data_IF_393579830147
#
_entry.id   IF_393579830147
#
_cell.length_a   1.000
_cell.length_b   1.000
_cell.length_c   1.000
_cell.angle_alpha   90.00
_cell.angle_beta   90.00
_cell.angle_gamma   90.00
#
_symmetry.space_group_name_H-M   'P 1'
#
loop_
_entity.id
_entity.type
_entity.pdbx_description
1 polymer ?
#
# COMPACT_ATOMS: atom_id res chain seq x y z
N UNK A 1 -8.94 -5.89 61.69
CA UNK A 1 -8.98 -7.00 60.96
C UNK A 1 -9.70 -6.76 59.20
N UNK A 2 -9.39 -6.53 58.26
CA UNK A 2 -9.64 -6.13 56.77
C UNK A 2 -9.34 -5.08 56.42
N UNK A 3 -8.35 -5.52 55.45
CA UNK A 3 -7.47 -4.43 54.83
C UNK A 3 -8.05 -3.94 53.51
N UNK A 4 -8.35 -2.76 53.24
CA UNK A 4 -9.26 -1.95 52.56
C UNK A 4 -7.71 -2.15 51.15
N UNK A 5 -7.59 -3.01 50.29
CA UNK A 5 -6.29 -2.30 49.00
C UNK A 5 -7.03 -1.96 48.44
N UNK A 6 -6.33 -0.88 48.27
CA UNK A 6 -6.50 0.49 47.13
C UNK A 6 -5.69 0.02 46.26
N UNK A 7 -6.27 0.21 44.58
CA UNK A 7 -6.37 -0.46 43.59
C UNK A 7 -5.77 0.78 42.98
N UNK A 8 -4.00 0.32 42.52
CA UNK A 8 -3.57 0.92 41.81
C UNK A 8 -3.90 1.33 40.70
N UNK A 9 -3.59 2.45 40.12
CA UNK A 9 -3.93 3.26 39.07
C UNK A 9 -2.80 2.60 38.22
N UNK A 10 -3.09 1.47 37.22
CA UNK A 10 -2.72 0.52 35.89
C UNK A 10 -2.40 2.09 34.85
N UNK A 11 -1.73 2.86 35.15
CA UNK A 11 -1.85 3.56 33.95
C UNK A 11 -0.73 2.72 32.60
N UNK A 12 -1.78 2.65 32.02
CA UNK A 12 -1.36 1.77 30.43
C UNK A 12 -0.71 2.89 29.62
N UNK A 13 0.61 3.32 30.06
CA UNK A 13 1.78 3.70 29.15
C UNK A 13 2.30 2.54 28.11
N UNK A 14 1.24 2.59 27.08
CA UNK A 14 1.13 1.96 25.58
C UNK A 14 2.49 2.43 25.47
N UNK A 15 3.65 2.27 25.68
CA UNK A 15 5.19 2.08 25.16
C UNK A 15 4.41 1.58 23.28
N UNK A 16 4.17 2.47 22.42
CA UNK A 16 4.15 2.42 21.07
C UNK A 16 5.86 1.92 20.50
N UNK A 17 5.84 1.15 20.82
CA UNK A 17 6.64 0.37 20.27
C UNK A 17 7.17 0.67 19.00
N UNK A 18 7.62 1.59 18.29
CA UNK A 18 7.70 1.76 17.18
C UNK A 18 9.27 1.02 16.62
N UNK A 19 9.33 0.03 16.42
CA UNK A 19 10.28 -0.97 15.89
C UNK A 19 9.60 -1.78 14.75
N UNK A 20 9.36 -0.53 14.13
CA UNK A 20 9.49 -1.20 12.61
C UNK A 20 10.85 -0.47 11.90
N UNK A 21 11.64 -1.66 11.57
CA UNK A 21 12.67 -1.82 10.68
C UNK A 21 12.69 -1.33 9.88
N UNK A 22 13.15 -0.08 9.10
CA UNK A 22 12.71 0.65 8.26
C UNK A 22 13.53 -0.29 7.05
N UNK A 23 12.86 -1.06 6.45
CA UNK A 23 13.07 -1.70 5.08
C UNK A 23 12.72 -0.48 3.87
N UNK A 24 13.88 0.33 3.57
CA UNK A 24 13.01 1.26 2.71
C UNK A 24 12.39 0.53 1.48
N UNK A 25 11.67 1.44 0.90
CA UNK A 25 10.55 1.12 -0.36
C UNK A 25 11.05 0.30 -1.80
N UNK A 26 12.25 0.54 -2.04
CA UNK A 26 13.18 -0.42 -2.86
C UNK A 26 13.89 -1.56 -2.00
N UNK A 27 13.86 -1.95 -1.16
CA UNK A 27 14.42 -3.09 -0.57
C UNK A 27 12.97 -3.35 -0.31
N UNK A 28 11.66 -3.34 0.19
CA UNK A 28 10.68 -3.93 0.06
C UNK A 28 9.81 -4.46 -1.10
N UNK A 29 10.10 -3.76 -2.52
CA UNK A 29 9.25 -3.84 -3.59
C UNK A 29 10.21 -4.98 -4.39
N UNK A 30 11.84 -4.79 -3.70
CA UNK A 30 12.77 -6.02 -4.62
C UNK A 30 11.95 -7.24 -3.70
N UNK A 31 12.25 -7.21 -2.46
CA UNK A 31 11.81 -8.35 -1.76
C UNK A 31 10.13 -9.24 -2.20
N UNK A 32 9.15 -8.28 -2.52
CA UNK A 32 7.86 -8.59 -3.02
C UNK A 32 7.87 -9.13 -4.42
N UNK A 33 9.25 -8.65 -5.39
CA UNK A 33 9.30 -9.04 -6.75
C UNK A 33 9.79 -10.54 -6.96
N UNK A 34 10.38 -11.24 -5.57
CA UNK A 34 11.17 -12.41 -5.56
C UNK A 34 10.29 -12.99 -4.86
N UNK A 35 9.29 -13.25 -4.49
CA UNK A 35 8.42 -13.61 -4.25
C UNK A 35 7.62 -14.74 -5.62
N UNK A 36 7.20 -16.10 -5.50
CA UNK A 36 6.73 -16.65 -6.55
C UNK A 36 5.03 -16.82 -6.08
N UNK A 37 4.39 -15.67 -5.62
CA UNK A 37 3.25 -16.06 -5.74
C UNK A 37 2.57 -14.52 -6.01
N UNK A 38 2.59 -14.07 -7.25
CA UNK A 38 2.64 -13.43 -7.92
C UNK A 38 2.97 -12.38 -8.87
N UNK A 39 2.67 -11.06 -9.67
CA UNK A 39 3.46 -10.72 -10.29
C UNK A 39 3.06 -8.87 -9.89
N UNK A 40 3.91 -8.11 -9.70
CA UNK A 40 4.24 -7.04 -9.34
C UNK A 40 4.14 -6.22 -10.55
N UNK A 41 3.12 -5.23 -10.30
CA UNK A 41 2.67 -4.40 -11.45
C UNK A 41 2.72 -2.93 -10.92
N UNK A 42 3.12 -1.73 -12.08
CA UNK A 42 2.98 -0.29 -12.00
C UNK A 42 1.76 -0.31 -13.10
N UNK A 43 0.75 0.79 -12.58
CA UNK A 43 -0.15 1.13 -12.80
C UNK A 43 -0.75 2.81 -12.70
N UNK A 44 -0.71 3.40 -13.83
CA UNK A 44 -0.92 4.53 -14.27
C UNK A 44 -2.33 5.10 -14.22
N UNK A 45 -2.51 6.41 -13.55
CA UNK A 45 -3.96 6.49 -13.68
C UNK A 45 -3.61 8.07 -13.35
N UNK A 46 -4.83 8.44 -14.93
CA UNK A 46 -4.94 10.15 -15.00
C UNK A 46 -6.02 10.66 -13.77
N UNK A 47 -5.53 11.47 -12.89
CA UNK A 47 -6.79 11.98 -12.02
C UNK A 47 -5.71 13.31 -12.02
N UNK A 48 -6.59 14.35 -12.97
CA UNK A 48 -6.04 15.40 -13.25
C UNK A 48 -6.63 16.45 -11.70
N UNK A 49 -5.22 17.40 -11.27
CA UNK A 49 -4.94 17.77 -9.82
C UNK A 49 -5.35 16.89 -8.84
N UNK A 50 -4.31 15.55 -9.10
CA UNK A 50 -4.24 14.82 -8.01
C UNK A 50 -3.40 15.18 -7.04
N UNK A 51 -2.26 15.84 -7.20
CA UNK A 51 -1.09 16.67 -6.12
C UNK A 51 -2.19 17.69 -5.34
N UNK A 52 -3.31 18.18 -5.57
CA UNK A 52 -3.96 19.15 -5.19
C UNK A 52 -5.24 18.20 -3.70
N UNK A 53 -5.17 17.12 -3.87
CA UNK A 53 -6.08 16.56 -3.33
C UNK A 53 -5.41 16.42 -1.54
N UNK A 54 -6.11 16.72 -1.06
CA UNK A 54 -6.36 16.58 0.72
C UNK A 54 -5.95 15.39 1.35
N UNK A 55 -5.31 15.47 2.06
CA UNK A 55 -5.03 14.27 3.43
C UNK A 55 -6.41 13.38 3.67
N UNK A 56 -7.58 14.31 3.77
CA UNK A 56 -8.60 13.37 3.55
C UNK A 56 -9.14 12.60 2.59
N UNK A 57 -9.02 13.74 1.33
CA UNK A 57 -9.48 12.99 0.30
C UNK A 57 -8.95 11.60 0.26
N UNK A 58 -7.48 11.93 -0.09
CA UNK A 58 -6.90 10.53 -0.37
C UNK A 58 -7.27 9.57 1.13
N UNK A 59 -7.13 9.85 2.07
CA UNK A 59 -7.55 8.86 3.28
C UNK A 59 -8.81 8.14 2.61
N UNK A 60 -10.04 8.87 2.03
CA UNK A 60 -11.17 8.53 1.51
C UNK A 60 -11.04 7.20 0.00
N UNK A 61 -10.07 8.09 -0.40
CA UNK A 61 -9.46 7.08 -1.73
C UNK A 61 -9.03 6.16 -1.19
N UNK A 62 -7.83 5.76 -0.34
CA UNK A 62 -7.58 4.44 0.07
C UNK A 62 -8.71 3.93 0.82
N UNK A 63 -9.47 4.03 1.77
CA UNK A 63 -10.25 3.65 2.00
C UNK A 63 -11.24 2.76 1.30
N UNK A 64 -11.74 3.07 0.03
CA UNK A 64 -12.24 3.05 -0.92
C UNK A 64 -11.75 1.44 -1.89
N UNK A 65 -10.42 1.75 -1.84
CA UNK A 65 -9.52 0.81 -2.48
C UNK A 65 -9.39 -0.44 -1.25
N UNK A 66 -9.19 -0.15 0.02
CA UNK A 66 -8.97 -1.44 0.50
C UNK A 66 -10.36 -1.96 0.59
N UNK A 67 -11.27 -1.92 0.88
CA UNK A 67 -13.33 -2.08 0.90
C UNK A 67 -12.86 -3.28 0.02
N UNK A 68 -12.20 -2.63 -1.36
CA UNK A 68 -12.52 -3.52 -2.89
C UNK A 68 -11.73 -4.63 -2.69
N UNK A 69 -10.31 -3.94 -2.34
CA UNK A 69 -9.60 -5.31 -2.12
C UNK A 69 -10.08 -6.45 -1.10
N UNK A 70 -10.73 -6.31 0.27
CA UNK A 70 -11.17 -6.80 0.66
C UNK A 70 -12.03 -8.17 0.49
N UNK A 71 -12.74 -7.70 -0.50
CA UNK A 71 -13.78 -8.08 -1.52
C UNK A 71 -13.10 -8.90 -2.68
N UNK A 72 -12.25 -8.74 -3.29
CA UNK A 72 -11.10 -9.27 -4.11
C UNK A 72 -10.48 -10.55 -3.69
N UNK A 73 -10.18 -10.23 -2.36
CA UNK A 73 -9.48 -11.25 -1.60
C UNK A 73 -7.80 -11.49 -1.58
N UNK A 74 -7.13 -12.32 -1.66
CA UNK A 74 -5.76 -12.31 -1.68
C UNK A 74 -5.00 -12.10 -2.29
N UNK A 75 -5.49 -12.58 -3.69
CA UNK A 75 -5.12 -12.82 -5.00
C UNK A 75 -4.43 -11.63 -5.44
N UNK A 76 -4.71 -10.32 -4.96
CA UNK A 76 -4.70 -9.18 -5.56
C UNK A 76 -4.02 -8.04 -3.98
N UNK A 77 -2.82 -6.88 -4.20
CA UNK A 77 -2.29 -6.30 -2.93
C UNK A 77 -2.14 -5.28 -3.37
N UNK A 78 -2.03 -4.15 -2.69
CA UNK A 78 -2.25 -3.14 -2.92
C UNK A 78 -1.10 -2.76 -1.77
N UNK A 79 0.34 -1.80 -2.33
CA UNK A 79 1.91 -1.88 -1.67
C UNK A 79 1.58 -0.69 -1.54
N UNK A 80 1.39 0.40 -2.16
CA UNK A 80 1.74 1.78 -2.01
C UNK A 80 1.47 2.65 -3.35
N UNK A 81 1.08 3.82 -2.99
CA UNK A 81 1.01 4.93 -4.53
C UNK A 81 1.75 5.89 -4.35
N UNK A 82 2.45 6.57 -5.44
CA UNK A 82 2.84 7.81 -5.97
C UNK A 82 1.91 8.91 -6.06
N UNK A 83 1.50 9.97 -5.44
CA UNK A 83 0.49 11.03 -5.85
C UNK A 83 1.76 11.98 -6.29
N UNK A 84 1.29 12.67 -7.62
CA UNK A 84 1.51 13.72 -8.95
C UNK A 84 1.17 14.37 -8.60
N UNK A 85 1.13 15.81 -9.99
CA UNK A 85 0.22 16.57 -10.14
C UNK A 85 -0.59 16.46 -10.46
N UNK A 86 -1.25 15.53 -11.65
CA UNK A 86 -2.38 15.21 -12.42
C UNK A 86 -2.40 13.38 -12.67
N UNK A 87 -1.59 12.84 -12.10
CA UNK A 87 -1.69 11.15 -11.58
C UNK A 87 -1.42 10.71 -10.74
N UNK A 88 -1.60 9.77 -10.59
CA UNK A 88 -1.22 8.56 -9.59
C UNK A 88 -1.06 7.14 -10.27
N UNK A 89 0.50 7.05 -9.64
CA UNK A 89 0.90 5.82 -9.61
C UNK A 89 0.72 4.42 -8.36
N UNK A 90 0.09 3.41 -8.78
CA UNK A 90 0.01 2.34 -7.72
C UNK A 90 1.37 1.28 -8.17
N UNK A 91 1.51 0.98 -7.18
CA UNK A 91 1.95 -0.38 -7.31
C UNK A 91 1.21 -1.94 -6.20
N UNK A 92 1.15 -2.74 -7.41
CA UNK A 92 0.28 -3.68 -7.01
C UNK A 92 1.19 -5.17 -7.28
N UNK A 93 0.88 -5.92 -6.30
CA UNK A 93 1.32 -6.84 -6.63
C UNK A 93 -0.15 -8.14 -6.56
N UNK A 94 -0.06 -8.69 -7.92
CA UNK A 94 -1.33 -9.59 -8.21
C UNK A 94 -0.70 -10.68 -9.14
N UNK A 95 -2.20 -12.03 -8.74
CA UNK A 95 -1.98 -13.03 -9.17
C UNK A 95 -1.87 -13.06 -11.45
N UNK A 96 -2.63 -11.67 -11.79
CA UNK A 96 -3.24 -11.10 -13.07
C UNK A 96 -3.39 -10.07 -12.86
N UNK A 97 -3.41 -9.17 -14.26
CA UNK A 97 -3.67 -8.32 -14.55
C UNK A 97 -5.17 -7.73 -14.48
N UNK A 98 -6.37 -8.75 -14.72
CA UNK A 98 -7.51 -8.58 -14.77
C UNK A 98 -8.52 -8.47 -13.33
N UNK A 99 -7.24 -9.15 -11.97
CA UNK A 99 -7.69 -8.31 -11.09
C UNK A 99 -7.46 -6.62 -10.69
N UNK A 100 -6.74 -6.23 -11.30
CA UNK A 100 -6.17 -5.27 -11.20
C UNK A 100 -7.61 -4.29 -11.89
N UNK A 101 -7.74 -4.68 -13.25
CA UNK A 101 -8.56 -3.83 -14.08
C UNK A 101 -10.24 -4.57 -13.12
N UNK A 102 -10.44 -5.11 -11.92
CA UNK A 102 -11.42 -5.32 -11.99
C UNK A 102 -11.66 -4.65 -10.44
N UNK A 103 -10.70 -4.51 -9.41
CA UNK A 103 -9.83 -2.98 -8.84
C UNK A 103 -10.61 -1.92 -9.09
N UNK A 104 -9.85 -1.40 -10.37
CA UNK A 104 -10.47 -0.13 -10.77
C UNK A 104 -11.65 -0.08 -10.64
N UNK A 105 -11.88 -1.18 -11.78
CA UNK A 105 -14.14 -0.99 -11.84
C UNK A 105 -14.77 -0.66 -10.92
N UNK A 106 -14.27 -1.72 -9.71
CA UNK A 106 -15.24 -1.53 -8.53
C UNK A 106 -15.16 -0.05 -7.31
N UNK A 107 -14.05 0.10 -8.05
CA UNK A 107 -13.65 0.99 -6.73
C UNK A 107 -13.77 2.41 -7.67
N UNK A 108 -14.02 2.49 -8.58
CA UNK A 108 -14.29 3.86 -9.79
C UNK A 108 -12.92 4.68 -9.87
N UNK A 109 -11.69 4.05 -9.91
CA UNK A 109 -10.35 4.74 -10.22
C UNK A 109 -10.52 4.06 -11.67
N UNK A 110 -9.65 5.30 -11.90
CA UNK A 110 -9.49 4.69 -13.58
C UNK A 110 -7.87 3.90 -13.39
N UNK A 111 -7.27 3.41 -14.13
CA UNK A 111 -6.54 2.21 -14.59
C UNK A 111 -5.98 2.24 -15.97
N UNK A 112 -5.30 3.43 -16.35
CA UNK A 112 -4.96 3.81 -17.77
C UNK A 112 -3.88 2.74 -18.45
N UNK A 113 -3.30 2.57 -18.00
CA UNK A 113 -1.87 1.76 -18.12
C UNK A 113 -2.29 1.09 -17.04
N UNK A 114 -1.84 -0.61 -17.60
CA UNK A 114 -1.34 -1.30 -16.43
C UNK A 114 -0.33 -2.20 -16.57
N UNK A 115 1.27 -2.20 -16.37
CA UNK A 115 2.64 -2.61 -16.91
C UNK A 115 2.71 -3.88 -15.31
N UNK A 116 3.51 -4.81 -15.81
CA UNK A 116 4.11 -5.64 -15.08
C UNK A 116 5.35 -5.36 -15.49
N UNK A 117 6.24 -5.31 -13.79
CA UNK A 117 7.65 -4.88 -13.58
C UNK A 117 8.09 -5.88 -13.83
N UNK A 118 9.49 -6.03 -14.84
CA UNK A 118 10.58 -6.89 -14.66
C UNK A 118 11.53 -6.72 -14.18
N UNK A 119 11.68 -5.83 -13.30
CA UNK A 119 13.52 -5.45 -12.39
C UNK A 119 12.86 -4.27 -11.83
N UNK A 120 13.92 -3.96 -10.54
CA UNK A 120 13.94 -3.09 -10.10
C UNK A 120 15.13 -2.69 -10.15
N UNK A 121 15.90 -1.09 -10.56
CA UNK A 121 16.71 -0.76 -10.56
C UNK A 121 17.03 0.49 -9.33
N UNK A 122 17.73 0.35 -9.03
CA UNK A 122 18.69 1.37 -7.60
C UNK A 122 19.89 1.84 -7.59
N UNK A 123 21.01 3.23 -6.49
CA UNK A 123 22.17 3.39 -6.99
C UNK A 123 23.33 2.10 -6.67
N UNK A 124 22.48 1.24 -6.02
CA UNK A 124 23.11 -0.16 -5.43
C UNK A 124 23.50 -1.22 -7.00
N UNK A 125 22.38 -1.52 -7.76
CA UNK A 125 22.88 -1.98 -8.83
C UNK A 125 23.18 -1.58 -9.74
N UNK A 126 24.22 -0.34 -9.53
CA UNK A 126 25.40 0.41 -10.55
C UNK A 126 26.43 -0.15 -10.14
N UNK A 127 26.80 -1.46 -8.94
CA UNK A 127 27.60 -2.03 -8.22
C UNK A 127 27.58 -3.55 -7.93
N UNK A 128 26.87 -4.07 -8.86
CA UNK A 128 26.50 -5.54 -8.83
C UNK A 128 27.36 -6.14 -10.06
#
# INVERSE_FOLDING_TARGET
MKTLTLFTLFGSLLLFNCSNKTNSVPNQLKAELNKNDGQLFVIERNIPDAGQLTAEQLQSISQTSCDVLDELGNDIKWLHSYVTNDKVFCVYKASNESLIKAHAKKGGFPADNIVAVSSIIDPETANK
#
